data_IF_776294501275
#
_entry.id   IF_776294501275
#
_cell.length_a   1.000
_cell.length_b   1.000
_cell.length_c   1.000
_cell.angle_alpha   90.00
_cell.angle_beta   90.00
_cell.angle_gamma   90.00
#
_symmetry.space_group_name_H-M   'P 1'
#
loop_
_entity.id
_entity.type
_entity.pdbx_description
1 polymer ?
#
# COMPACT_ATOMS: atom_id res chain seq x y z
N UNK A 1 45.48 -26.26 -44.11
CA UNK A 1 45.21 -24.75 -42.70
C UNK A 1 44.09 -24.30 -43.27
N UNK A 2 43.01 -25.06 -42.22
CA UNK A 2 41.36 -24.77 -42.29
C UNK A 2 40.52 -25.18 -41.25
N UNK A 3 40.48 -24.38 -40.20
CA UNK A 3 39.56 -24.64 -39.03
C UNK A 3 39.34 -23.26 -38.03
N UNK A 4 40.42 -22.59 -38.03
CA UNK A 4 40.42 -21.72 -36.70
C UNK A 4 39.13 -20.36 -37.14
N UNK A 5 38.47 -20.11 -38.06
CA UNK A 5 37.85 -19.25 -38.88
C UNK A 5 36.19 -19.80 -37.86
N UNK A 6 35.58 -20.50 -37.68
CA UNK A 6 34.66 -21.63 -37.26
C UNK A 6 34.59 -21.31 -36.10
N UNK A 7 34.96 -21.31 -35.46
CA UNK A 7 35.79 -21.18 -33.87
C UNK A 7 35.04 -20.17 -33.36
N UNK A 8 35.45 -18.84 -33.78
CA UNK A 8 35.00 -17.55 -33.59
C UNK A 8 33.57 -16.79 -34.21
N UNK A 9 33.08 -17.11 -34.93
CA UNK A 9 31.85 -16.94 -35.35
C UNK A 9 30.88 -17.96 -34.48
N UNK A 10 31.27 -19.31 -33.96
CA UNK A 10 29.93 -19.47 -32.89
C UNK A 10 30.23 -19.21 -31.53
N UNK A 11 31.11 -18.65 -31.32
CA UNK A 11 31.56 -17.57 -29.71
C UNK A 11 31.15 -16.59 -29.55
N UNK A 12 30.73 -15.79 -31.00
CA UNK A 12 29.85 -14.47 -30.99
C UNK A 12 28.48 -14.76 -31.47
N UNK A 13 27.91 -15.82 -31.59
CA UNK A 13 26.61 -16.29 -32.05
C UNK A 13 26.37 -16.27 -30.71
N UNK A 14 26.88 -16.99 -29.57
CA UNK A 14 26.54 -17.66 -28.06
C UNK A 14 26.47 -16.40 -27.20
N UNK A 15 27.31 -15.44 -27.45
CA UNK A 15 27.48 -14.26 -26.55
C UNK A 15 26.00 -13.64 -27.06
N UNK A 16 25.80 -13.58 -28.35
CA UNK A 16 24.50 -12.78 -28.58
C UNK A 16 23.20 -13.26 -28.17
N UNK A 17 23.00 -14.03 -28.17
CA UNK A 17 21.55 -14.94 -27.44
C UNK A 17 21.40 -14.98 -26.02
N UNK A 18 22.88 -15.23 -24.92
CA UNK A 18 22.85 -14.71 -23.82
C UNK A 18 22.20 -13.54 -22.86
N UNK A 19 22.23 -12.27 -23.96
CA UNK A 19 21.83 -10.97 -23.86
C UNK A 19 19.93 -10.89 -23.69
N UNK A 20 19.03 -11.67 -24.27
CA UNK A 20 18.24 -11.86 -24.18
C UNK A 20 17.37 -12.62 -23.24
N UNK A 21 17.87 -13.03 -22.61
CA UNK A 21 17.40 -13.84 -21.09
C UNK A 21 17.41 -12.99 -20.19
N UNK A 22 16.82 -12.06 -20.31
CA UNK A 22 16.48 -11.30 -19.07
C UNK A 22 15.18 -12.26 -18.25
N UNK A 23 15.18 -12.66 -17.42
CA UNK A 23 13.65 -13.30 -16.80
C UNK A 23 13.75 -12.23 -16.52
N UNK A 24 11.94 -11.13 -16.46
CA UNK A 24 11.25 -10.55 -15.77
C UNK A 24 11.50 -10.80 -14.46
N UNK A 25 11.90 -10.35 -13.27
CA UNK A 25 11.39 -10.76 -11.87
C UNK A 25 9.95 -10.00 -11.58
N UNK A 26 9.23 -10.74 -11.07
CA UNK A 26 7.70 -10.88 -10.51
C UNK A 26 7.86 -9.33 -9.60
N UNK A 27 6.82 -8.16 -10.12
CA UNK A 27 6.96 -7.18 -8.99
C UNK A 27 6.79 -7.62 -7.29
N UNK A 28 7.30 -7.44 -6.74
CA UNK A 28 6.98 -7.36 -5.34
C UNK A 28 6.10 -6.95 -4.52
N UNK A 29 5.11 -6.88 -4.41
CA UNK A 29 3.85 -5.98 -3.66
C UNK A 29 3.94 -6.67 -2.74
N UNK A 30 4.05 -5.71 -1.36
CA UNK A 30 3.90 -6.29 -0.06
C UNK A 30 2.01 -5.55 0.24
N UNK A 31 1.40 -5.94 1.36
CA UNK A 31 0.10 -5.62 1.84
C UNK A 31 0.21 -5.72 3.13
N UNK A 32 -0.89 -5.49 4.21
CA UNK A 32 -1.57 -5.96 5.45
C UNK A 32 -3.02 -5.98 5.21
N UNK A 33 -3.38 -6.77 6.63
CA UNK A 33 -4.83 -7.01 6.50
C UNK A 33 -5.42 -5.61 6.90
N UNK A 34 -6.78 -4.94 5.90
CA UNK A 34 -7.22 -3.72 6.70
C UNK A 34 -8.59 -3.82 5.68
N UNK A 35 -9.60 -4.54 6.24
CA UNK A 35 -10.93 -4.60 5.69
C UNK A 35 -11.92 -3.75 5.58
N UNK A 36 -11.82 -3.43 4.51
CA UNK A 36 -12.97 -3.87 3.67
C UNK A 36 -11.95 -3.92 2.17
N UNK A 37 -10.88 -2.97 2.35
CA UNK A 37 -9.56 -2.83 1.20
C UNK A 37 -8.93 -3.88 0.70
N UNK A 38 -7.94 -4.77 1.60
CA UNK A 38 -7.56 -5.79 1.51
C UNK A 38 -7.93 -6.47 2.57
N UNK A 39 -8.54 -7.73 2.14
CA UNK A 39 -8.50 -9.11 3.41
C UNK A 39 -8.33 -10.12 2.59
N UNK A 40 -8.55 -11.31 3.78
CA UNK A 40 -7.69 -12.89 3.64
C UNK A 40 -8.86 -13.79 3.92
N UNK A 41 -9.36 -14.05 2.97
CA UNK A 41 -10.98 -14.66 2.89
C UNK A 41 -10.25 -16.03 1.96
N UNK A 42 -11.14 -17.15 2.75
CA UNK A 42 -10.94 -18.43 2.02
C UNK A 42 -9.29 -18.87 1.18
N UNK A 43 -8.75 -18.24 2.26
CA UNK A 43 -7.27 -18.44 1.79
C UNK A 43 -6.40 -17.94 0.33
N UNK A 44 -7.25 -17.04 0.22
CA UNK A 44 -6.78 -15.96 -0.81
C UNK A 44 -6.64 -14.73 -0.11
N UNK A 45 -6.26 -13.97 -0.96
CA UNK A 45 -5.87 -11.99 -0.94
C UNK A 45 -7.14 -11.90 -1.82
N UNK A 46 -8.34 -10.95 -1.25
CA UNK A 46 -9.57 -10.19 -1.71
C UNK A 46 -9.55 -8.71 -1.11
N UNK A 47 -10.64 -8.84 -1.04
CA UNK A 47 -10.84 -7.07 -0.74
C UNK A 47 -10.62 -6.09 -1.92
N UNK A 48 -11.59 -4.82 -1.92
CA UNK A 48 -12.17 -3.86 -3.00
C UNK A 48 -11.01 -3.24 -3.61
N UNK A 49 -9.39 -3.15 -3.04
CA UNK A 49 -8.22 -2.77 -3.47
C UNK A 49 -7.45 -3.77 -4.19
N UNK A 50 -7.29 -5.00 -3.54
CA UNK A 50 -6.73 -6.45 -4.02
C UNK A 50 -7.74 -6.39 -5.82
N UNK A 51 -8.73 -6.34 -5.93
CA UNK A 51 -9.04 -6.70 -7.44
C UNK A 51 -9.09 -5.12 -8.16
N UNK A 52 -9.01 -3.92 -7.85
CA UNK A 52 -7.97 -2.85 -8.22
C UNK A 52 -6.89 -3.22 -8.99
N UNK A 53 -5.89 -3.34 -8.00
CA UNK A 53 -4.46 -3.53 -8.37
C UNK A 53 -4.23 -4.79 -9.27
N UNK A 54 -5.01 -5.93 -9.47
CA UNK A 54 -5.16 -6.98 -9.74
C UNK A 54 -5.74 -6.47 -11.70
N UNK A 55 -6.56 -5.62 -11.59
CA UNK A 55 -6.96 -5.17 -12.77
C UNK A 55 -5.74 -4.13 -13.57
N UNK A 56 -5.13 -3.24 -12.50
CA UNK A 56 -3.93 -2.81 -12.92
C UNK A 56 -3.19 -3.14 -13.64
N UNK A 57 -2.12 -4.06 -12.83
CA UNK A 57 -1.11 -4.97 -13.39
C UNK A 57 -1.59 -5.57 -14.60
N UNK A 58 -2.85 -6.34 -15.02
CA UNK A 58 -3.38 -7.19 -15.91
C UNK A 58 -3.41 -6.20 -16.78
N UNK A 59 -3.74 -4.67 -17.28
CA UNK A 59 -3.42 -3.85 -17.76
C UNK A 59 -2.10 -3.34 -18.23
N UNK A 60 -1.07 -3.34 -17.17
CA UNK A 60 0.12 -2.83 -17.44
C UNK A 60 0.73 -4.13 -17.56
N UNK A 61 0.68 -5.42 -18.12
CA UNK A 61 1.26 -6.40 -18.32
C UNK A 61 2.43 -6.56 -17.71
N UNK A 62 2.45 -5.98 -16.63
CA UNK A 62 3.60 -6.58 -15.64
C UNK A 62 3.18 -8.07 -14.28
N UNK A 63 3.83 -8.60 -14.52
CA UNK A 63 4.16 -10.01 -13.83
C UNK A 63 4.21 -9.44 -11.93
N UNK A 64 3.19 -9.58 -10.92
CA UNK A 64 3.68 -9.54 -10.01
C UNK A 64 3.31 -10.19 -9.13
N UNK A 65 3.92 -10.31 -7.70
CA UNK A 65 3.54 -11.04 -6.28
C UNK A 65 3.34 -10.44 -5.02
N UNK A 66 2.05 -10.85 -4.70
CA UNK A 66 1.74 -10.17 -3.70
C UNK A 66 1.86 -11.11 -1.91
N UNK A 67 2.52 -10.20 -1.23
CA UNK A 67 2.51 -10.72 -0.14
C UNK A 67 1.90 -10.08 1.40
N UNK A 68 1.00 -10.85 2.21
CA UNK A 68 0.85 -10.01 3.53
C UNK A 68 1.53 -10.37 4.30
N UNK A 69 1.71 -9.04 4.93
CA UNK A 69 2.65 -9.25 6.20
C UNK A 69 1.92 -8.32 7.08
N UNK A 70 2.34 -8.55 8.51
CA UNK A 70 2.05 -7.67 9.54
C UNK A 70 2.37 -5.81 9.32
N UNK A 71 1.48 -4.94 9.25
CA UNK A 71 1.41 -3.67 8.74
C UNK A 71 2.91 -3.24 8.77
N UNK A 72 3.70 -2.79 10.16
CA UNK A 72 4.91 -2.53 10.22
C UNK A 72 5.67 -2.97 9.50
N UNK A 73 5.87 -4.31 9.20
CA UNK A 73 6.57 -5.27 8.31
C UNK A 73 6.48 -5.12 6.51
N UNK A 74 4.94 -4.51 6.42
CA UNK A 74 4.76 -4.43 5.04
C UNK A 74 5.84 -2.74 4.58
N UNK A 75 5.22 -2.41 5.64
CA UNK A 75 5.83 -1.04 5.56
C UNK A 75 7.25 -0.91 5.25
N UNK A 76 8.30 -1.25 5.75
CA UNK A 76 9.85 -1.59 6.36
C UNK A 76 10.31 -2.11 4.83
N UNK A 77 9.89 -3.66 4.78
CA UNK A 77 10.08 -4.26 3.52
C UNK A 77 10.08 -3.69 2.51
N UNK A 78 8.98 -2.56 2.11
CA UNK A 78 8.82 -1.98 0.90
C UNK A 78 10.35 -1.03 0.93
N UNK A 79 10.49 -0.46 2.12
CA UNK A 79 11.16 0.47 2.12
C UNK A 79 12.38 0.08 1.87
N UNK A 80 13.21 -1.55 2.47
CA UNK A 80 14.21 -1.80 2.51
C UNK A 80 14.53 -2.80 1.05
N UNK A 81 13.87 -3.05 0.54
CA UNK A 81 13.57 -4.29 -0.77
C UNK A 81 13.30 -3.55 -2.32
N UNK A 82 14.91 -3.50 -2.59
CA UNK A 82 15.04 -2.59 -3.79
C UNK A 82 13.60 -3.31 -5.09
N UNK A 83 13.08 -2.51 -5.74
CA UNK A 83 12.34 -2.77 -6.75
C UNK A 83 10.54 -3.77 -6.46
N UNK A 84 10.25 -2.88 -5.04
CA UNK A 84 9.05 -3.37 -4.62
C UNK A 84 8.23 -2.21 -3.90
N UNK A 85 7.24 -2.75 -3.98
CA UNK A 85 5.98 -1.82 -3.93
C UNK A 85 5.01 -2.29 -2.31
N UNK A 86 4.12 -1.35 -1.57
CA UNK A 86 3.49 -1.51 -1.13
C UNK A 86 1.99 -0.58 -0.76
N UNK A 87 0.88 -1.25 -0.91
CA UNK A 87 -0.30 -1.07 -0.72
C UNK A 87 -1.64 -1.47 0.13
N UNK A 88 -2.76 -0.71 0.67
CA UNK A 88 -3.11 0.75 0.70
C UNK A 88 -1.67 1.41 1.76
N UNK A 89 -1.51 1.96 1.42
CA UNK A 89 -0.46 3.35 2.64
C UNK A 89 -1.37 4.68 2.55
N UNK A 90 -1.83 5.22 3.36
CA UNK A 90 -1.98 6.73 4.19
C UNK A 90 -0.66 7.43 3.56
N UNK A 91 -0.88 8.37 2.83
CA UNK A 91 -0.03 9.67 2.32
C UNK A 91 -0.11 10.27 3.62
N UNK A 92 1.36 10.72 4.05
CA UNK A 92 1.15 11.58 5.68
C UNK A 92 2.82 12.56 5.47
N UNK A 93 2.47 13.69 6.11
CA UNK A 93 4.35 14.30 5.75
C UNK A 93 5.19 13.51 6.42
N UNK A 94 4.84 12.71 7.48
CA UNK A 94 6.83 11.74 7.48
C UNK A 94 6.86 11.01 6.79
N UNK A 95 5.69 10.27 6.05
CA UNK A 95 5.99 9.36 4.67
C UNK A 95 6.47 10.06 3.71
N UNK A 96 5.92 10.85 3.35
CA UNK A 96 6.13 11.78 2.37
C UNK A 96 7.71 11.57 1.84
N UNK A 97 8.67 12.22 2.69
CA UNK A 97 10.45 11.62 2.12
C UNK A 97 10.83 10.46 1.93
N UNK A 98 9.78 9.17 2.77
CA UNK A 98 10.36 7.72 2.80
C UNK A 98 9.73 6.99 1.73
N UNK A 99 8.80 7.65 0.84
CA UNK A 99 8.57 6.60 -0.40
C UNK A 99 8.52 7.51 -1.67
N UNK A 100 8.24 6.60 -2.91
CA UNK A 100 8.11 7.50 -3.85
C UNK A 100 7.01 6.77 -4.12
N UNK A 101 5.67 8.06 -4.33
CA UNK A 101 4.24 8.23 -4.60
C UNK A 101 3.83 8.05 -6.20
N UNK A 102 3.34 6.84 -6.75
CA UNK A 102 3.11 6.46 -8.07
C UNK A 102 2.01 7.20 -8.34
N UNK A 103 0.60 7.09 -7.65
CA UNK A 103 -0.46 7.68 -7.93
C UNK A 103 -1.68 6.78 -6.50
N UNK A 104 -2.72 7.92 -5.95
CA UNK A 104 -3.96 7.78 -5.07
C UNK A 104 -4.15 6.21 -6.21
N UNK A 105 -4.43 5.15 -5.19
CA UNK A 105 -5.45 3.77 -5.31
C UNK A 105 -6.73 4.55 -4.46
N UNK A 106 -6.87 4.99 -3.67
CA UNK A 106 -8.02 5.59 -3.23
C UNK A 106 -7.85 6.95 -2.57
N UNK A 107 -8.81 7.47 -2.65
CA UNK A 107 -9.14 8.90 -2.31
C UNK A 107 -10.09 8.97 -0.97
N UNK A 108 -10.12 9.02 0.75
CA UNK A 108 -10.52 8.81 1.49
C UNK A 108 -10.50 10.32 1.90
N UNK A 109 -12.29 10.95 2.49
CA UNK A 109 -12.33 12.16 2.83
C UNK A 109 -13.28 11.62 4.27
N UNK A 110 -12.43 12.51 5.27
CA UNK A 110 -12.85 12.54 6.89
C UNK A 110 -13.79 12.91 7.58
N UNK A 111 -14.71 12.84 7.90
CA UNK A 111 -15.93 14.23 8.51
C UNK A 111 -16.19 13.39 9.98
N UNK A 112 -16.41 14.78 10.66
CA UNK A 112 -16.97 14.41 11.95
C UNK A 112 -18.70 13.92 11.48
N UNK A 113 -18.66 12.92 12.92
CA UNK A 113 -20.02 12.19 13.29
C UNK A 113 -20.65 12.28 14.83
N UNK A 114 -21.96 12.70 14.80
CA UNK A 114 -22.59 13.03 15.71
C UNK A 114 -23.59 12.18 16.43
N UNK A 115 -23.85 12.10 17.84
CA UNK A 115 -24.73 11.27 18.33
C UNK A 115 -26.20 11.63 17.11
N UNK A 116 -27.44 10.54 17.66
CA UNK A 116 -28.55 10.93 16.99
C UNK A 116 -29.48 12.11 17.56
N UNK A 117 -29.78 13.08 17.11
CA UNK A 117 -30.76 13.88 17.56
C UNK A 117 -29.23 15.87 17.69
N UNK A 118 -27.88 15.55 17.73
CA UNK A 118 -27.35 16.39 17.67
C UNK A 118 -26.85 16.78 16.04
N UNK A 119 -27.44 17.85 15.22
CA UNK A 119 -27.07 18.86 14.21
C UNK A 119 -26.10 20.14 14.16
N UNK A 120 -25.24 20.36 15.38
CA UNK A 120 -24.60 21.57 15.59
C UNK A 120 -23.75 21.82 13.82
N UNK A 121 -24.31 22.99 14.02
CA UNK A 121 -23.60 23.89 12.61
C UNK A 121 -22.00 24.07 12.81
N UNK A 122 -21.22 22.97 12.23
CA UNK A 122 -19.52 23.00 12.21
C UNK A 122 -19.60 23.17 10.53
N UNK A 123 -19.03 24.44 10.52
CA UNK A 123 -18.10 25.00 9.08
C UNK A 123 -16.81 24.76 9.21
N UNK A 124 -15.95 25.11 10.28
CA UNK A 124 -14.62 25.06 10.26
C UNK A 124 -14.20 24.14 10.84
N UNK A 125 -12.54 23.29 10.94
CA UNK A 125 -12.14 21.88 12.30
C UNK A 125 -12.12 23.18 13.68
N UNK A 126 -12.20 24.44 13.78
CA UNK A 126 -12.32 25.63 15.18
C UNK A 126 -13.57 24.75 15.77
N UNK A 127 -15.11 24.73 14.83
CA UNK A 127 -16.07 24.84 15.55
C UNK A 127 -15.99 23.19 16.64
N UNK A 128 -14.62 22.37 16.03
CA UNK A 128 -15.15 21.52 16.95
C UNK A 128 -14.25 21.54 18.29
N UNK A 129 -13.61 22.37 18.39
CA UNK A 129 -12.52 22.84 20.06
C UNK A 129 -13.62 22.56 21.06
N UNK A 130 -15.14 22.73 21.66
CA UNK A 130 -15.77 22.68 22.78
C UNK A 130 -16.59 21.18 22.81
N UNK A 131 -15.69 20.13 21.79
CA UNK A 131 -16.28 18.80 21.83
C UNK A 131 -15.31 18.11 22.29
N UNK A 132 -15.53 16.81 22.66
CA UNK A 132 -14.48 15.50 22.63
C UNK A 132 -14.44 15.33 21.56
N UNK A 133 -13.65 14.85 21.09
CA UNK A 133 -13.45 14.23 19.41
C UNK A 133 -12.26 12.70 20.13
N UNK A 134 -12.94 12.11 19.46
CA UNK A 134 -12.92 10.35 19.62
C UNK A 134 -11.96 9.86 18.42
N UNK A 135 -10.84 9.40 18.63
CA UNK A 135 -10.46 9.18 16.97
C UNK A 135 -9.77 7.70 17.04
N UNK A 136 -9.57 6.82 15.97
CA UNK A 136 -8.58 5.58 16.01
C UNK A 136 -7.27 5.49 16.14
N UNK A 137 -6.57 5.45 17.08
CA UNK A 137 -5.00 5.28 17.73
C UNK A 137 -4.10 5.23 16.25
N UNK A 138 -3.32 5.75 15.45
CA UNK A 138 -2.48 5.36 14.34
C UNK A 138 -3.43 5.69 13.25
N UNK A 139 -4.38 6.66 13.43
CA UNK A 139 -5.20 7.41 12.54
C UNK A 139 -4.12 8.57 11.87
N UNK A 140 -4.25 9.40 10.92
CA UNK A 140 -3.15 9.75 10.41
C UNK A 140 -4.35 11.49 11.31
N UNK A 141 -5.63 11.10 11.48
CA UNK A 141 -6.44 12.32 12.11
C UNK A 141 -5.71 12.80 13.27
N UNK A 142 -5.04 12.11 14.20
CA UNK A 142 -4.64 12.18 15.92
C UNK A 142 -4.11 13.22 16.13
N UNK A 143 -3.35 13.78 14.90
CA UNK A 143 -2.40 14.49 14.41
C UNK A 143 -3.40 16.42 14.15
N UNK A 144 -4.58 16.41 13.84
CA UNK A 144 -5.80 17.23 13.83
C UNK A 144 -5.73 18.01 15.20
N UNK A 145 -6.32 16.86 16.16
CA UNK A 145 -6.50 17.36 17.76
C UNK A 145 -5.75 16.96 18.61
N UNK A 146 -4.67 17.53 19.03
CA UNK A 146 -4.34 17.49 20.31
C UNK A 146 -4.11 18.78 21.42
N UNK A 147 -4.76 18.56 22.55
CA UNK A 147 -4.47 17.71 23.58
C UNK A 147 -5.47 16.98 24.19
N UNK A 148 -6.88 17.09 23.70
CA UNK A 148 -7.66 16.30 24.52
C UNK A 148 -7.95 15.33 23.87
N UNK A 149 -7.88 14.29 22.92
CA UNK A 149 -8.25 13.34 22.30
C UNK A 149 -7.99 11.79 23.53
N UNK A 150 -9.29 11.30 23.54
CA UNK A 150 -9.70 9.86 24.65
C UNK A 150 -9.69 9.33 23.19
N UNK A 151 -8.78 8.41 23.51
CA UNK A 151 -8.43 7.15 22.67
C UNK A 151 -9.54 6.25 23.02
N UNK A 152 -10.56 5.99 22.33
CA UNK A 152 -11.64 5.13 22.25
C UNK A 152 -11.29 3.46 22.05
N UNK A 153 -10.64 2.61 23.02
CA UNK A 153 -10.09 1.54 22.46
C UNK A 153 -11.25 0.23 23.34
N UNK A 154 -12.31 0.19 21.90
CA UNK A 154 -12.85 -1.16 22.51
C UNK A 154 -12.45 -2.82 22.51
N UNK A 155 -12.41 -3.24 23.70
CA UNK A 155 -12.34 -4.47 23.63
C UNK A 155 -13.09 -5.71 22.81
N UNK A 156 -12.13 -6.54 22.06
CA UNK A 156 -13.05 -7.40 21.39
C UNK A 156 -14.53 -7.90 21.82
N UNK A 157 -15.41 -7.78 21.67
CA UNK A 157 -16.76 -8.38 21.98
C UNK A 157 -17.77 -7.69 22.76
N UNK A 158 -18.39 -6.70 22.27
CA UNK A 158 -19.75 -6.42 22.81
C UNK A 158 -20.56 -6.13 21.79
N UNK A 159 -21.96 -6.64 22.01
CA UNK A 159 -23.20 -7.15 20.85
C UNK A 159 -23.61 -6.05 19.75
#
# INVERSE_FOLDING_TARGET
MQSRSGASLLVLWLGLASAWLHAETPLRVFSYDEPPLVMFGEGKPDGVLIRVMTRLFERAGIDWRLSLLPPKRALLMARTTPGSCVFPIERSQEREAQYVWISPVSISRHGAYFPPGQQPKIITLDDLRPYTLGTYLGSGLGNISNPLACVWNTPPGMP
#
